data_IF_250565706013
#
_entry.id   IF_250565706013
#
_cell.length_a   1.000
_cell.length_b   1.000
_cell.length_c   1.000
_cell.angle_alpha   90.00
_cell.angle_beta   90.00
_cell.angle_gamma   90.00
#
_symmetry.space_group_name_H-M   'P 1'
#
loop_
_entity.id
_entity.type
_entity.pdbx_description
1 polymer ?
#
# COMPACT_ATOMS: atom_id res chain seq x y z
N UNK A 1 7.56 -9.65 2.91
CA UNK A 1 8.32 -9.37 1.95
C UNK A 1 7.41 -11.15 0.88
N UNK A 2 6.38 -10.85 0.07
CA UNK A 2 5.58 -12.35 -0.15
C UNK A 2 6.29 -11.96 -1.95
N UNK A 3 7.32 -13.07 -2.05
CA UNK A 3 8.37 -13.48 -3.44
C UNK A 3 7.09 -14.68 -4.13
N UNK A 4 5.60 -14.41 -4.61
CA UNK A 4 5.23 -15.44 -5.41
C UNK A 4 5.75 -15.56 -6.92
N UNK A 5 6.55 -16.72 -7.11
CA UNK A 5 7.05 -16.82 -7.97
C UNK A 5 6.02 -18.11 -8.89
N UNK A 6 5.17 -18.22 -9.79
CA UNK A 6 4.97 -19.02 -10.59
C UNK A 6 5.51 -19.97 -11.61
N UNK A 7 5.66 -20.95 -11.42
CA UNK A 7 5.97 -22.03 -12.49
C UNK A 7 5.43 -22.80 -12.76
N UNK A 8 4.56 -22.82 -13.22
CA UNK A 8 3.45 -23.81 -13.59
C UNK A 8 4.13 -24.80 -15.00
N UNK A 9 4.78 -26.17 -14.80
CA UNK A 9 5.14 -26.87 -15.62
C UNK A 9 4.58 -28.01 -15.74
N UNK A 10 3.71 -28.13 -17.04
CA UNK A 10 2.55 -29.45 -17.12
C UNK A 10 3.39 -30.44 -18.05
N UNK A 11 4.42 -31.29 -18.18
CA UNK A 11 4.83 -32.06 -18.66
C UNK A 11 3.90 -33.09 -19.26
N UNK A 12 3.18 -33.26 -20.51
CA UNK A 12 3.15 -33.89 -21.66
C UNK A 12 4.07 -34.06 -22.66
N UNK A 13 4.94 -35.30 -22.32
CA UNK A 13 5.87 -35.83 -23.70
C UNK A 13 5.11 -35.94 -24.71
N UNK A 14 6.08 -34.78 -25.43
CA UNK A 14 6.26 -35.28 -26.78
C UNK A 14 7.00 -34.31 -27.40
N UNK A 15 7.95 -35.88 -27.77
CA UNK A 15 9.27 -35.14 -28.44
C UNK A 15 8.98 -34.61 -30.18
N UNK A 16 9.10 -32.92 -30.08
CA UNK A 16 9.34 -32.19 -31.64
C UNK A 16 9.82 -30.95 -30.77
N UNK A 17 11.02 -29.87 -31.80
CA UNK A 17 10.72 -28.79 -31.37
C UNK A 17 11.71 -28.59 -29.91
N UNK A 18 13.13 -28.00 -30.09
CA UNK A 18 13.51 -26.91 -29.18
C UNK A 18 12.50 -26.48 -28.60
N UNK A 19 11.85 -26.28 -27.45
CA UNK A 19 10.88 -25.24 -26.64
C UNK A 19 11.88 -23.95 -26.83
N UNK A 20 11.32 -22.76 -27.24
CA UNK A 20 11.64 -21.28 -26.77
C UNK A 20 11.37 -21.99 -25.29
N UNK A 21 12.63 -21.09 -24.51
CA UNK A 21 12.46 -21.57 -23.35
C UNK A 21 11.62 -20.16 -22.85
N UNK A 22 10.45 -20.39 -23.06
CA UNK A 22 9.29 -19.02 -22.41
C UNK A 22 9.27 -18.80 -20.95
N UNK A 23 9.36 -17.73 -21.38
CA UNK A 23 10.60 -16.36 -19.80
C UNK A 23 9.46 -16.72 -19.69
N UNK A 24 9.45 -16.69 -18.11
CA UNK A 24 8.08 -16.41 -17.13
C UNK A 24 8.22 -15.28 -16.99
N UNK A 25 6.63 -14.98 -17.02
CA UNK A 25 6.19 -13.33 -16.87
C UNK A 25 6.50 -13.30 -15.21
N UNK A 26 6.99 -12.34 -14.85
CA UNK A 26 7.56 -11.63 -13.64
C UNK A 26 6.31 -10.96 -12.79
N UNK A 27 5.25 -11.18 -12.36
CA UNK A 27 4.45 -10.19 -11.68
C UNK A 27 5.00 -9.93 -10.20
N UNK A 28 5.23 -9.05 -9.90
CA UNK A 28 6.14 -8.05 -8.66
C UNK A 28 5.04 -7.64 -8.08
N UNK A 29 3.87 -8.30 -7.37
CA UNK A 29 3.26 -7.74 -6.65
C UNK A 29 3.71 -7.37 -5.21
N UNK A 30 4.20 -6.20 -5.00
CA UNK A 30 4.06 -5.36 -4.00
C UNK A 30 2.76 -5.20 -3.10
N UNK A 31 2.44 -6.51 -2.47
CA UNK A 31 1.32 -6.64 -1.36
C UNK A 31 2.52 -6.13 -0.07
N UNK A 32 2.88 -5.00 -0.28
CA UNK A 32 3.12 -3.89 0.88
C UNK A 32 2.17 -3.04 1.02
N UNK A 33 0.83 -3.43 1.17
CA UNK A 33 -0.03 -2.77 1.20
C UNK A 33 0.50 -1.54 2.65
N UNK A 34 0.42 -0.58 2.01
CA UNK A 34 1.09 0.70 2.37
C UNK A 34 0.72 0.48 4.03
N UNK A 35 1.74 0.31 4.97
CA UNK A 35 1.97 0.75 6.05
C UNK A 35 0.94 -0.57 7.19
N UNK A 36 0.89 -1.51 6.28
CA UNK A 36 0.23 -3.02 6.34
C UNK A 36 1.61 -3.93 7.47
N UNK A 37 1.02 -4.33 8.46
CA UNK A 37 1.89 -5.49 9.09
C UNK A 37 1.92 -6.98 8.74
N UNK A 38 2.83 -7.05 8.96
CA UNK A 38 3.39 -8.91 8.72
C UNK A 38 1.39 -9.72 9.96
N UNK A 39 1.49 -9.04 10.90
CA UNK A 39 0.23 -9.46 11.33
C UNK A 39 -0.90 -9.18 11.05
N UNK A 40 -1.27 -8.44 10.03
CA UNK A 40 -2.58 -8.44 9.65
C UNK A 40 -3.01 -9.14 8.54
N UNK A 41 -2.84 -10.44 8.43
CA UNK A 41 -2.59 -11.21 7.07
C UNK A 41 -3.21 -12.67 8.05
N UNK A 42 -4.46 -13.50 7.68
CA UNK A 42 -4.79 -14.90 8.00
C UNK A 42 -3.94 -15.82 7.96
N UNK A 43 -2.74 -15.69 6.82
CA UNK A 43 -1.95 -16.54 6.51
C UNK A 43 -0.89 -16.82 7.34
N UNK A 44 -0.85 -15.69 8.21
CA UNK A 44 0.42 -15.14 9.18
C UNK A 44 -0.63 -15.28 11.18
N UNK A 45 -1.31 -16.45 11.06
CA UNK A 45 -1.95 -16.36 12.20
C UNK A 45 -3.48 -15.36 12.43
N UNK A 46 -3.38 -14.07 11.73
CA UNK A 46 -4.36 -13.34 11.97
C UNK A 46 -5.57 -14.10 12.00
N UNK A 47 -6.58 -14.06 13.20
CA UNK A 47 -7.48 -14.74 13.25
C UNK A 47 -8.59 -13.52 12.75
N UNK A 48 -8.85 -12.17 12.99
CA UNK A 48 -9.28 -11.27 13.04
C UNK A 48 -9.74 -10.65 11.78
N UNK A 49 -8.60 -10.75 11.25
CA UNK A 49 -8.31 -9.94 9.32
C UNK A 49 -8.76 -11.17 8.04
N UNK A 50 -9.62 -11.09 7.34
CA UNK A 50 -10.20 -12.27 6.46
C UNK A 50 -9.24 -11.35 5.52
N UNK A 51 -8.27 -11.90 4.81
CA UNK A 51 -7.05 -12.33 3.79
C UNK A 51 -7.46 -13.15 2.75
N UNK A 52 -8.67 -13.61 2.69
CA UNK A 52 -8.87 -14.82 2.19
C UNK A 52 -8.53 -15.23 0.76
N UNK A 53 -8.55 -13.90 -0.46
CA UNK A 53 -7.46 -13.77 -1.69
C UNK A 53 -6.09 -14.03 -1.36
N UNK A 54 -5.49 -13.20 -0.45
CA UNK A 54 -3.87 -13.59 -0.10
C UNK A 54 -3.46 -14.59 0.72
N UNK A 55 -4.81 -15.17 1.30
CA UNK A 55 -4.58 -16.60 1.96
C UNK A 55 -4.21 -17.72 1.07
N UNK A 56 -5.37 -17.74 -0.29
CA UNK A 56 -5.79 -18.84 -1.54
C UNK A 56 -3.72 -18.38 -2.27
N UNK A 57 -3.26 -17.18 -2.37
CA UNK A 57 -1.97 -17.13 -2.89
C UNK A 57 -1.16 -17.97 -2.11
N UNK A 58 -1.11 -17.48 -1.03
CA UNK A 58 0.04 -17.73 -0.07
C UNK A 58 -0.24 -19.48 0.23
N UNK A 59 -1.21 -20.07 0.19
CA UNK A 59 -0.68 -21.71 0.48
C UNK A 59 -0.53 -21.90 -1.13
N UNK A 60 -0.36 -21.25 -2.17
CA UNK A 60 0.24 -22.02 -3.29
C UNK A 60 1.50 -21.26 -4.02
N UNK A 61 2.07 -20.45 -2.58
CA UNK A 61 3.28 -19.75 -2.72
C UNK A 61 4.76 -19.77 -1.52
N UNK A 62 5.63 -20.01 -1.66
CA UNK A 62 6.63 -20.04 -0.91
C UNK A 62 6.71 -18.96 -0.28
N UNK A 63 6.61 -18.92 1.29
CA UNK A 63 5.95 -18.18 2.37
C UNK A 63 7.49 -17.81 3.47
N UNK A 64 8.23 -16.56 3.05
CA UNK A 64 8.84 -16.12 4.50
C UNK A 64 8.29 -15.23 5.30
N UNK A 65 8.39 -15.96 6.91
CA UNK A 65 7.53 -14.81 7.65
C UNK A 65 8.63 -14.41 8.60
N UNK A 66 9.74 -14.75 8.35
CA UNK A 66 10.97 -13.47 8.75
C UNK A 66 11.49 -12.48 8.05
N UNK A 67 10.53 -11.85 7.20
CA UNK A 67 11.03 -10.85 6.08
C UNK A 67 10.70 -9.75 6.56
N UNK A 68 12.31 -9.16 6.51
CA UNK A 68 12.74 -7.33 7.27
C UNK A 68 12.56 -6.42 6.05
N UNK A 69 12.04 -5.37 6.16
CA UNK A 69 12.73 -4.39 5.42
C UNK A 69 14.01 -4.16 5.85
N UNK A 70 14.64 -3.27 5.08
CA UNK A 70 15.96 -2.26 5.55
C UNK A 70 15.78 -1.21 6.42
N UNK A 71 14.50 -0.41 6.11
CA UNK A 71 13.86 0.66 6.49
C UNK A 71 12.81 0.69 7.01
N UNK A 72 12.06 1.61 8.00
CA UNK A 72 10.30 1.94 7.89
C UNK A 72 10.36 3.02 7.14
N UNK A 73 10.59 3.40 6.13
CA UNK A 73 10.53 4.57 5.34
C UNK A 73 9.76 3.91 3.83
N UNK A 74 9.04 4.59 3.79
CA UNK A 74 8.09 4.27 2.18
C UNK A 74 8.97 4.30 0.83
N UNK A 75 9.55 5.63 0.94
CA UNK A 75 10.33 5.42 -0.62
C UNK A 75 11.80 5.23 -0.29
N UNK A 76 12.46 4.59 0.99
CA UNK A 76 13.59 4.10 0.59
C UNK A 76 13.80 2.69 0.47
N UNK A 77 12.43 2.13 1.45
CA UNK A 77 12.10 0.77 1.56
C UNK A 77 11.67 0.41 -0.35
N UNK A 78 10.94 1.27 -1.08
CA UNK A 78 10.70 1.13 -2.27
C UNK A 78 12.20 1.42 -3.40
N UNK A 79 12.66 2.20 -2.55
CA UNK A 79 14.11 2.24 -3.58
C UNK A 79 14.78 0.80 -3.80
N UNK A 80 14.91 0.50 -2.24
CA UNK A 80 15.60 -1.21 -2.06
C UNK A 80 14.95 -1.84 -2.68
N UNK A 81 14.04 -2.35 -3.28
CA UNK A 81 12.98 -3.43 -3.80
C UNK A 81 13.37 -3.26 -4.95
N UNK A 82 13.31 -1.86 -5.75
CA UNK A 82 13.60 -1.60 -7.21
C UNK A 82 15.13 -1.90 -7.56
N UNK A 83 16.20 -1.67 -6.97
CA UNK A 83 18.09 -1.63 -6.74
C UNK A 83 18.11 -2.86 -6.23
N UNK A 84 17.99 -3.69 -5.13
CA UNK A 84 18.28 -4.36 -4.82
C UNK A 84 19.52 -4.14 -3.56
N UNK A 85 19.34 -2.76 -3.73
CA UNK A 85 20.29 -2.31 -2.44
C UNK A 85 19.84 -1.67 -1.44
N UNK A 86 21.00 -1.48 -0.35
CA UNK A 86 20.54 -0.60 0.81
C UNK A 86 20.72 0.71 0.73
N UNK A 87 19.93 1.50 1.67
CA UNK A 87 19.86 2.81 1.54
C UNK A 87 20.64 3.66 1.56
N UNK A 88 21.62 3.22 2.20
CA UNK A 88 23.01 4.08 1.92
C UNK A 88 24.09 3.94 1.13
N UNK A 89 23.64 2.93 -0.12
CA UNK A 89 24.24 2.42 -1.53
C UNK A 89 23.13 3.17 -2.41
N UNK A 90 22.29 3.65 -2.40
CA UNK A 90 21.41 4.33 -3.07
C UNK A 90 20.75 5.50 -2.75
N UNK A 91 21.73 5.91 -1.53
CA UNK A 91 21.58 7.18 -1.30
C UNK A 91 19.49 7.69 -1.09
N UNK A 92 18.78 7.21 -0.83
CA UNK A 92 17.46 7.48 -0.50
C UNK A 92 17.27 7.35 0.63
N UNK A 93 17.44 8.08 1.70
CA UNK A 93 17.26 7.74 3.64
C UNK A 93 15.71 8.24 2.95
N UNK A 94 14.73 9.14 3.11
CA UNK A 94 13.75 10.05 3.38
C UNK A 94 12.39 9.53 2.49
N UNK A 95 11.52 10.19 2.47
CA UNK A 95 10.54 9.89 1.50
C UNK A 95 10.49 11.67 0.72
N UNK A 96 10.88 12.85 1.28
CA UNK A 96 11.08 13.47 0.69
C UNK A 96 12.31 14.24 1.12
N UNK A 97 13.10 14.38 0.06
CA UNK A 97 14.58 15.24 0.18
C UNK A 97 14.17 16.17 0.95
N UNK A 98 15.95 16.67 1.14
CA UNK A 98 16.66 18.01 2.21
C UNK A 98 15.78 18.87 1.16
N UNK A 99 15.10 20.04 1.83
CA UNK A 99 14.93 20.37 2.75
C UNK A 99 14.04 19.53 3.82
N UNK A 100 13.22 18.56 3.22
CA UNK A 100 11.92 18.05 3.72
C UNK A 100 10.57 18.65 3.47
N UNK A 101 9.53 17.82 3.82
CA UNK A 101 8.51 18.18 3.39
C UNK A 101 7.66 19.60 4.02
N UNK A 102 8.05 19.46 5.45
CA UNK A 102 7.73 21.75 5.88
C UNK A 102 8.32 22.40 4.46
N UNK A 103 9.36 22.44 4.70
CA UNK A 103 9.94 23.59 3.66
C UNK A 103 9.51 23.46 2.18
N UNK A 104 9.52 22.13 1.71
CA UNK A 104 8.97 21.82 0.02
C UNK A 104 7.45 22.57 0.04
N UNK A 105 7.07 22.87 1.01
CA UNK A 105 5.71 22.92 0.82
C UNK A 105 5.67 24.40 0.49
N UNK A 106 6.47 25.18 1.05
CA UNK A 106 6.63 26.68 0.98
C UNK A 106 6.75 27.24 -0.55
N UNK A 107 7.35 25.95 -1.52
CA UNK A 107 7.88 26.44 -2.43
C UNK A 107 7.03 26.50 -3.87
N UNK A 108 6.99 27.94 -4.53
CA UNK A 108 6.24 27.64 -6.02
C UNK A 108 6.83 26.17 -6.79
N UNK A 109 5.24 25.87 -7.16
CA UNK A 109 5.00 24.57 -8.02
C UNK A 109 6.38 24.21 -8.82
N UNK A 110 6.85 25.35 -9.85
CA UNK A 110 8.26 25.30 -10.43
C UNK A 110 9.41 24.77 -9.54
N UNK A 111 9.56 25.48 -8.53
CA UNK A 111 10.89 24.89 -8.08
C UNK A 111 10.62 23.49 -6.96
N UNK A 112 9.42 22.92 -6.75
CA UNK A 112 9.05 22.06 -6.34
C UNK A 112 9.31 21.13 -7.20
N UNK A 113 9.00 21.07 -8.24
CA UNK A 113 9.65 20.24 -9.11
C UNK A 113 10.29 19.64 -9.30
N UNK A 114 11.61 21.00 -9.72
CA UNK A 114 13.36 21.00 -9.21
C UNK A 114 13.49 20.07 -8.71
N UNK A 115 13.36 20.54 -7.32
CA UNK A 115 14.15 20.08 -6.11
C UNK A 115 13.72 18.22 -6.07
N UNK A 116 12.55 17.83 -7.08
CA UNK A 116 12.06 16.47 -7.20
C UNK A 116 12.82 15.38 -7.78
N UNK A 117 12.79 16.67 -9.13
CA UNK A 117 13.76 16.28 -10.04
C UNK A 117 15.26 15.91 -10.25
N UNK A 118 15.66 16.93 -8.96
CA UNK A 118 16.94 16.77 -8.45
C UNK A 118 16.83 15.38 -7.39
N UNK A 119 16.10 14.92 -6.79
CA UNK A 119 16.10 13.79 -5.59
C UNK A 119 15.73 12.53 -6.70
N UNK A 120 15.16 12.91 -7.90
CA UNK A 120 15.05 11.32 -8.69
C UNK A 120 16.32 11.21 -9.69
N UNK A 121 17.58 11.94 -9.35
CA UNK A 121 18.88 11.47 -9.69
C UNK A 121 19.42 10.27 -9.45
N UNK A 122 19.43 10.28 -7.89
CA UNK A 122 19.60 9.08 -7.48
C UNK A 122 18.85 7.46 -7.73
N UNK A 123 17.58 7.52 -8.37
CA UNK A 123 17.32 6.27 -8.61
C UNK A 123 17.82 6.26 -10.34
N UNK A 124 18.08 7.14 -11.19
CA UNK A 124 18.36 7.35 -12.66
C UNK A 124 19.72 6.46 -12.92
N UNK A 125 21.16 6.91 -11.60
CA UNK A 125 22.19 6.76 -11.58
C UNK A 125 22.73 5.01 -11.13
N UNK A 126 21.04 4.46 -10.39
CA UNK A 126 21.72 3.23 -10.24
C UNK A 126 20.87 1.92 -11.19
N UNK A 127 21.23 0.65 -11.47
CA UNK A 127 20.24 -0.03 -11.65
C UNK A 127 19.38 -0.98 -11.67
N UNK A 128 18.06 -0.60 -11.75
CA UNK A 128 17.07 -0.70 -11.10
C UNK A 128 16.40 -2.42 -12.13
N UNK A 129 15.23 -3.36 -11.70
CA UNK A 129 15.09 -4.53 -11.30
C UNK A 129 14.12 -4.48 -13.16
N UNK A 130 13.13 -3.05 -12.95
CA UNK A 130 12.62 -2.93 -14.30
C UNK A 130 13.35 -2.82 -15.55
N UNK A 131 14.94 -2.35 -15.27
CA UNK A 131 15.82 -1.31 -16.30
C UNK A 131 16.44 -2.65 -17.19
N UNK A 132 16.89 -3.39 -15.97
CA UNK A 132 17.24 -4.39 -16.04
C UNK A 132 16.16 -5.58 -17.10
N UNK A 133 14.92 -6.05 -16.95
CA UNK A 133 13.95 -6.44 -17.24
C UNK A 133 13.82 -5.70 -18.94
N UNK A 134 13.80 -4.88 -18.74
CA UNK A 134 13.05 -3.83 -20.38
C UNK A 134 14.59 -3.76 -21.29
N UNK A 135 15.31 -4.31 -20.80
CA UNK A 135 16.65 -4.37 -21.77
C UNK A 135 16.97 -6.26 -22.11
N UNK A 136 16.08 -6.94 -21.24
CA UNK A 136 15.94 -8.07 -21.66
C UNK A 136 14.68 -8.51 -22.33
N UNK A 137 13.93 -7.45 -22.98
CA UNK A 137 12.86 -7.64 -23.41
C UNK A 137 11.72 -7.91 -23.03
N UNK A 138 11.44 -7.55 -21.52
CA UNK A 138 9.82 -7.52 -20.59
C UNK A 138 9.41 -6.14 -20.84
N UNK A 139 8.05 -6.39 -20.78
CA UNK A 139 7.63 -5.35 -20.89
C UNK A 139 6.98 -5.46 -19.21
N UNK A 140 7.22 -3.78 -19.28
CA UNK A 140 7.61 -3.82 -17.70
C UNK A 140 6.65 -2.26 -17.38
N UNK A 141 5.11 -2.60 -16.67
CA UNK A 141 4.29 -1.78 -16.11
C UNK A 141 3.93 -1.13 -14.77
N UNK A 142 4.51 0.16 -14.17
CA UNK A 142 4.15 0.81 -12.69
C UNK A 142 2.85 0.82 -12.63
N UNK A 143 2.08 0.56 -11.22
CA UNK A 143 0.69 1.05 -11.22
C UNK A 143 0.86 1.17 -9.50
N UNK A 144 0.06 1.99 -8.81
CA UNK A 144 0.36 2.27 -7.47
C UNK A 144 1.33 3.45 -7.18
N UNK A 145 1.90 2.85 -5.97
CA UNK A 145 2.74 3.77 -5.38
C UNK A 145 3.77 3.44 -5.35
N UNK A 146 5.11 4.35 -6.40
CA UNK A 146 6.42 4.42 -6.82
C UNK A 146 7.19 5.77 -6.47
N UNK A 147 6.72 6.46 -5.67
CA UNK A 147 8.11 8.01 -4.90
C UNK A 147 8.83 8.26 -6.04
N UNK A 148 9.14 7.39 -6.99
CA UNK A 148 10.38 8.03 -8.21
C UNK A 148 9.90 8.89 -9.22
N UNK A 149 9.22 9.61 -9.16
CA UNK A 149 8.67 10.77 -10.28
C UNK A 149 8.02 9.59 -11.52
N UNK A 150 8.16 10.22 -12.72
CA UNK A 150 8.14 9.84 -13.63
C UNK A 150 8.02 7.98 -13.91
N UNK A 151 7.53 7.22 -13.68
CA UNK A 151 7.64 5.67 -14.40
C UNK A 151 8.79 5.42 -15.22
N UNK A 152 9.43 6.28 -15.79
CA UNK A 152 10.70 6.00 -16.84
C UNK A 152 11.97 6.16 -16.00
N UNK A 153 11.58 7.10 -14.61
CA UNK A 153 12.98 7.33 -14.34
C UNK A 153 13.04 5.89 -13.57
N UNK A 154 12.68 4.74 -13.27
CA UNK A 154 12.70 3.77 -12.54
C UNK A 154 12.95 3.02 -13.94
N UNK A 155 12.77 2.75 -15.17
CA UNK A 155 13.08 2.09 -16.38
C UNK A 155 12.21 1.28 -16.61
N UNK A 156 10.88 1.62 -15.83
CA UNK A 156 9.60 0.81 -16.53
C UNK A 156 9.23 1.30 -17.80
N UNK A 157 8.81 0.53 -18.92
CA UNK A 157 7.86 0.81 -20.09
C UNK A 157 6.85 1.47 -20.34
N UNK A 158 6.18 1.30 -18.92
CA UNK A 158 4.77 1.82 -19.01
C UNK A 158 4.44 2.23 -17.29
N UNK A 159 3.31 2.86 -17.49
CA UNK A 159 3.27 3.14 -15.90
C UNK A 159 1.92 3.90 -15.96
N UNK A 160 2.00 4.39 -14.58
CA UNK A 160 0.94 5.47 -14.61
C UNK A 160 1.26 7.02 -13.81
N UNK A 161 2.28 6.78 -12.82
CA UNK A 161 2.84 8.04 -12.32
C UNK A 161 3.54 8.50 -13.33
N UNK A 162 2.95 10.31 -13.03
CA UNK A 162 4.19 11.00 -14.43
C UNK A 162 5.18 11.58 -13.89
N UNK A 163 4.63 12.08 -12.25
CA UNK A 163 5.40 13.11 -11.46
C UNK A 163 4.98 14.60 -11.87
N UNK A 164 3.69 14.37 -12.01
CA UNK A 164 2.98 16.08 -12.66
C UNK A 164 1.19 15.38 -11.52
N UNK A 165 0.88 16.50 -11.19
CA UNK A 165 -0.60 16.57 -10.47
C UNK A 165 -1.89 15.61 -11.19
N UNK A 166 -2.33 14.66 -10.61
CA UNK A 166 -3.19 13.99 -11.07
C UNK A 166 -4.47 14.96 -11.57
N UNK A 167 -5.63 14.25 -12.75
CA UNK A 167 -6.54 15.43 -12.83
C UNK A 167 -7.23 15.48 -11.79
N UNK A 168 -7.50 14.31 -10.84
CA UNK A 168 -8.18 14.90 -9.07
C UNK A 168 -7.24 15.27 -8.54
N UNK A 169 -8.32 16.40 -8.00
CA UNK A 169 -7.13 17.07 -6.91
C UNK A 169 -7.52 16.72 -5.93
N UNK A 170 -7.19 15.96 -4.98
CA UNK A 170 -6.67 15.16 -3.91
C UNK A 170 -5.67 14.54 -3.54
N UNK A 171 -5.20 14.19 -2.35
CA UNK A 171 -3.87 13.46 -1.78
C UNK A 171 -4.25 12.13 -1.73
N UNK A 172 -5.37 11.30 -2.28
CA UNK A 172 -5.88 9.89 -1.86
C UNK A 172 -5.51 9.58 -3.55
N UNK A 173 -5.48 10.20 -4.19
CA UNK A 173 -5.19 10.74 -6.05
C UNK A 173 -3.27 10.39 -6.33
N UNK A 174 -2.88 10.96 -4.90
CA UNK A 174 -1.20 11.45 -5.12
C UNK A 174 -1.17 12.36 -5.81
N UNK A 175 -1.89 13.85 -5.44
CA UNK A 175 -2.19 15.64 -5.63
C UNK A 175 -1.97 15.57 -4.10
N UNK A 176 -1.40 17.04 -4.04
CA UNK A 176 -1.35 17.85 -3.05
C UNK A 176 -1.31 19.41 -3.42
N UNK A 177 -2.18 19.99 -2.47
CA UNK A 177 -1.92 22.18 -2.71
C UNK A 177 -0.78 22.37 -1.69
N UNK A 178 0.38 22.96 -2.37
CA UNK A 178 0.90 23.54 -2.07
C UNK A 178 0.34 25.29 -0.74
N UNK A 179 1.30 25.28 0.23
CA UNK A 179 1.08 26.82 0.95
C UNK A 179 0.43 28.24 0.09
N UNK A 180 0.74 27.93 -1.08
CA UNK A 180 0.64 28.98 -2.09
C UNK A 180 -0.57 28.57 -2.39
N UNK A 181 -1.13 27.89 -2.58
CA UNK A 181 -2.30 27.34 -3.42
C UNK A 181 -1.76 26.61 -4.65
N UNK A 182 -0.96 26.46 -5.18
CA UNK A 182 -0.58 25.75 -6.23
C UNK A 182 -0.80 24.31 -6.18
N UNK A 183 -1.51 23.63 -6.96
CA UNK A 183 -1.32 21.81 -7.61
C UNK A 183 -0.26 21.50 -8.20
N UNK A 184 0.59 20.30 -7.10
CA UNK A 184 1.85 19.59 -7.40
C UNK A 184 1.05 17.84 -7.23
N UNK A 185 1.85 17.34 -7.73
CA UNK A 185 2.39 16.03 -7.40
C UNK A 185 2.66 15.80 -6.12
N UNK A 186 1.88 14.95 -5.48
CA UNK A 186 2.41 14.41 -4.16
C UNK A 186 3.52 14.03 -3.97
N UNK A 187 4.22 13.14 -4.80
CA UNK A 187 5.10 11.65 -5.74
C UNK A 187 5.38 10.81 -4.96
N UNK A 188 3.73 10.42 -4.36
CA UNK A 188 3.63 9.03 -4.19
C UNK A 188 3.49 7.92 -4.50
N UNK A 189 2.52 8.57 -5.90
CA UNK A 189 2.25 7.39 -6.66
C UNK A 189 1.33 8.40 -8.01
N UNK A 190 0.98 9.70 -8.05
CA UNK A 190 0.07 10.36 -8.55
C UNK A 190 -1.24 9.64 -8.70
N UNK A 191 -2.21 9.39 -10.43
CA UNK A 191 -3.03 8.87 -10.61
C UNK A 191 -2.74 7.36 -10.48
N UNK A 192 -1.81 7.11 -10.16
CA UNK A 192 -0.97 5.24 -9.85
C UNK A 192 -1.84 4.98 -8.57
N UNK A 193 -1.92 5.76 -7.72
CA UNK A 193 -3.17 5.45 -6.41
C UNK A 193 -4.52 4.87 -6.42
N UNK A 194 -5.12 5.56 -7.57
CA UNK A 194 -6.50 4.95 -7.85
C UNK A 194 -6.43 3.48 -7.88
N UNK A 195 -5.37 2.54 -8.35
CA UNK A 195 -5.33 1.35 -8.41
C UNK A 195 -5.43 0.45 -7.00
N UNK A 196 -6.51 -0.57 -7.59
CA UNK A 196 -6.69 -1.54 -6.35
C UNK A 196 -8.11 -1.09 -5.29
N UNK A 197 -8.03 0.53 -5.12
CA UNK A 197 -8.80 1.00 -5.06
C UNK A 197 -10.37 1.19 -5.69
N UNK A 198 -10.22 2.23 -6.84
CA UNK A 198 -10.98 2.25 -7.99
C UNK A 198 -11.35 2.04 -8.95
N UNK A 199 -10.11 1.31 -9.00
CA UNK A 199 -9.75 0.40 -11.04
C UNK A 199 -8.65 -0.44 -10.41
N UNK A 200 -9.23 -1.20 -11.64
CA UNK A 200 -7.98 -2.05 -12.22
C UNK A 200 -7.75 -2.55 -13.40
N UNK A 201 -8.82 -1.14 -14.23
CA UNK A 201 -8.71 -1.20 -16.10
C UNK A 201 -7.02 -0.73 -16.48
N UNK A 202 -6.43 -0.10 -15.72
CA UNK A 202 -5.05 -0.26 -16.47
C UNK A 202 -4.09 -0.73 -16.48
N UNK A 203 -4.64 -1.87 -15.67
CA UNK A 203 -3.75 -3.66 -15.39
C UNK A 203 -4.44 -4.50 -16.68
N UNK A 204 -5.77 -4.48 -16.24
CA UNK A 204 -6.41 -5.02 -17.62
C UNK A 204 -5.72 -4.81 -18.59
N UNK A 205 -6.23 -3.59 -19.24
CA UNK A 205 -5.82 -3.07 -20.37
C UNK A 205 -4.27 -3.86 -21.28
N UNK A 206 -3.31 -3.40 -20.17
CA UNK A 206 -2.00 -4.03 -20.14
C UNK A 206 -1.67 -5.51 -20.74
N UNK A 207 -2.33 -5.75 -19.74
CA UNK A 207 -2.27 -7.50 -19.94
C UNK A 207 -2.85 -7.92 -21.13
N UNK A 208 -4.26 -7.20 -21.68
CA UNK A 208 -4.26 -7.83 -22.96
C UNK A 208 -3.79 -7.52 -24.05
N UNK A 209 -2.97 -6.01 -24.15
CA UNK A 209 -2.30 -5.95 -24.98
C UNK A 209 -0.91 -5.92 -24.80
N UNK A 210 -0.03 -6.29 -24.43
CA UNK A 210 1.47 -6.94 -23.87
C UNK A 210 1.31 -8.25 -23.38
N UNK A 211 0.61 -9.24 -22.37
CA UNK A 211 1.32 -10.01 -21.84
C UNK A 211 1.34 -11.54 -22.86
N UNK A 212 1.04 -11.11 -24.22
CA UNK A 212 1.54 -12.14 -25.53
C UNK A 212 2.13 -11.31 -26.58
N UNK A 213 3.01 -11.73 -27.21
CA UNK A 213 4.02 -12.91 -26.95
C UNK A 213 4.88 -12.64 -26.41
N UNK A 214 5.08 -11.33 -25.45
CA UNK A 214 6.19 -10.88 -24.42
C UNK A 214 6.02 -11.24 -22.97
N UNK A 215 7.36 -11.26 -22.79
CA UNK A 215 6.96 -11.92 -20.86
C UNK A 215 6.90 -10.47 -20.03
N UNK A 216 6.42 -10.18 -19.47
CA UNK A 216 6.37 -9.11 -18.47
C UNK A 216 6.31 -8.96 -17.43
N UNK A 217 6.86 -7.93 -16.68
CA UNK A 217 6.88 -7.44 -15.25
C UNK A 217 5.75 -6.25 -14.91
N UNK A 218 4.85 -6.32 -13.85
CA UNK A 218 3.78 -5.94 -13.12
C UNK A 218 4.40 -5.79 -11.75
N UNK A 219 4.57 -4.38 -12.02
CA UNK A 219 4.89 -3.72 -10.05
C UNK A 219 3.22 -2.69 -9.86
N UNK A 220 2.56 -3.97 -9.22
CA UNK A 220 1.17 -3.44 -8.20
C UNK A 220 1.48 -3.02 -6.96
N UNK A 221 1.25 -1.96 -6.53
CA UNK A 221 1.69 -1.39 -5.55
C UNK A 221 0.53 -0.64 -4.61
N UNK A 222 -0.77 -0.79 -4.65
CA UNK A 222 -1.86 -0.07 -3.98
C UNK A 222 -1.46 0.48 -2.45
N UNK A 223 -2.43 1.55 -2.39
CA UNK A 223 -2.25 3.08 -1.12
C UNK A 223 -2.66 2.48 -0.49
N UNK A 224 -3.80 1.54 -0.14
CA UNK A 224 -4.27 0.76 0.69
C UNK A 224 -2.96 0.07 1.81
N UNK A 225 -3.32 -0.16 3.21
CA UNK A 225 -4.36 0.93 3.59
C UNK A 225 -4.04 1.94 4.34
N UNK A 226 -2.81 2.55 3.74
CA UNK A 226 -2.05 3.82 4.27
C UNK A 226 -3.72 5.10 4.50
N UNK A 227 -3.45 5.69 5.77
CA UNK A 227 -4.27 6.75 6.08
C UNK A 227 -4.45 7.35 4.67
N UNK A 228 -5.77 7.87 4.69
CA UNK A 228 -7.07 8.00 5.30
C UNK A 228 -7.55 6.50 5.61
N UNK A 229 -8.38 5.59 6.63
CA UNK A 229 -8.81 4.66 7.07
C UNK A 229 -10.39 5.07 6.20
N UNK A 230 -11.03 4.88 5.57
CA UNK A 230 -12.57 4.81 4.33
C UNK A 230 -12.77 3.93 3.88
N UNK A 231 -12.66 2.89 4.51
CA UNK A 231 -12.54 1.43 3.83
C UNK A 231 -14.16 1.79 3.08
N UNK A 232 -14.46 0.77 1.97
CA UNK A 232 -16.39 0.69 1.51
C UNK A 232 -17.14 0.12 2.74
N UNK A 233 -18.27 0.53 2.63
CA UNK A 233 -18.96 0.34 3.71
C UNK A 233 -19.06 -1.32 3.85
N UNK A 234 -18.83 -2.05 2.62
CA UNK A 234 -19.11 -3.64 3.05
C UNK A 234 -17.78 -4.12 3.61
N UNK A 235 -16.85 -3.54 3.73
CA UNK A 235 -15.78 -4.18 4.34
C UNK A 235 -16.04 -3.96 6.26
N UNK A 236 -16.43 -2.62 6.41
CA UNK A 236 -16.56 -2.36 7.41
C UNK A 236 -17.81 -3.22 8.62
N UNK A 237 -18.95 -3.34 7.64
CA UNK A 237 -20.16 -4.19 7.91
C UNK A 237 -19.85 -5.91 8.59
N UNK A 238 -18.52 -6.42 7.88
CA UNK A 238 -17.44 -7.51 8.42
C UNK A 238 -17.15 -7.86 9.70
N UNK A 239 -16.77 -6.24 10.03
CA UNK A 239 -16.34 -6.41 11.42
C UNK A 239 -16.83 -5.62 12.15
N UNK A 240 -18.25 -4.99 12.21
CA UNK A 240 -18.88 -4.57 13.11
C UNK A 240 -19.52 -5.04 14.13
N UNK A 241 -19.56 -6.31 14.68
CA UNK A 241 -20.00 -7.50 15.38
C UNK A 241 -21.44 -7.31 15.62
N UNK A 242 -21.68 -7.78 16.85
CA UNK A 242 -23.64 -8.05 17.32
C UNK A 242 -23.26 -6.91 18.81
N UNK A 243 -24.05 -5.79 18.75
CA UNK A 243 -23.84 -5.25 19.99
C UNK A 243 -24.64 -6.60 21.09
N UNK A 244 -24.12 -5.89 22.41
CA UNK A 244 -24.01 -6.92 23.55
C UNK A 244 -25.67 -6.20 23.81
N UNK A 245 -26.89 -6.99 24.30
CA UNK A 245 -28.22 -6.27 24.77
C UNK A 245 -27.91 -5.52 25.90
N UNK A 246 -28.70 -3.84 25.41
CA UNK A 246 -28.36 -3.08 26.72
C UNK A 246 -26.73 -2.62 26.83
N UNK A 247 -26.29 -2.65 25.88
CA UNK A 247 -24.32 -2.20 25.94
C UNK A 247 -24.28 -1.81 24.49
N UNK A 248 -25.25 -0.93 23.84
CA UNK A 248 -24.93 -0.69 22.23
C UNK A 248 -24.37 0.37 22.28
N UNK A 249 -24.05 1.06 21.23
CA UNK A 249 -23.90 2.65 20.81
C UNK A 249 -24.97 3.46 20.90
N UNK A 250 -26.24 2.96 20.86
CA UNK A 250 -27.68 3.56 20.95
C UNK A 250 -28.36 3.72 22.81
N UNK A 251 -27.49 2.21 23.36
CA UNK A 251 -27.79 2.47 24.82
C UNK A 251 -26.82 3.42 25.54
N UNK A 252 -25.71 3.80 25.05
CA UNK A 252 -25.04 4.31 25.61
C UNK A 252 -24.51 6.14 25.98
N UNK A 253 -24.73 6.48 27.10
CA UNK A 253 -24.62 7.78 27.32
C UNK A 253 -23.55 8.31 26.63
N UNK A 254 -23.34 9.36 25.74
CA UNK A 254 -22.48 10.29 24.46
C UNK A 254 -21.57 10.96 26.20
N UNK A 255 -20.40 10.67 26.51
CA UNK A 255 -19.60 11.68 26.94
C UNK A 255 -18.46 12.83 26.21
N UNK A 256 -18.57 13.81 26.24
CA UNK A 256 -17.85 15.23 25.99
C UNK A 256 -17.30 15.60 27.54
N UNK A 257 -16.15 16.06 27.30
CA UNK A 257 -15.64 16.71 28.39
C UNK A 257 -13.88 16.61 28.19
N UNK A 258 -12.91 17.29 29.31
CA UNK A 258 -11.34 17.13 28.96
C UNK A 258 -11.26 16.10 30.68
N UNK A 259 -11.53 15.08 31.07
CA UNK A 259 -11.50 14.74 31.97
C UNK A 259 -10.42 13.63 31.85
N UNK A 260 -9.76 13.14 32.84
CA UNK A 260 -8.93 11.84 32.46
C UNK A 260 -9.54 10.31 33.14
N UNK A 261 -10.69 10.24 33.37
CA UNK A 261 -10.96 9.13 33.65
C UNK A 261 -12.61 8.86 33.93
N UNK A 262 -13.33 9.62 32.67
CA UNK A 262 -14.74 9.60 32.88
C UNK A 262 -15.36 7.66 32.96
N UNK A 263 -16.56 8.10 33.32
CA UNK A 263 -17.21 6.28 33.45
C UNK A 263 -18.00 6.54 32.25
N UNK A 264 -18.22 5.15 31.34
CA UNK A 264 -19.01 5.26 30.60
C UNK A 264 -20.11 4.56 30.73
N UNK A 265 -21.07 4.88 30.95
CA UNK A 265 -22.57 4.12 31.13
C UNK A 265 -23.19 3.80 29.79
N UNK A 266 -24.57 3.29 30.68
CA UNK A 266 -25.41 2.85 29.54
C UNK A 266 -26.64 2.51 30.16
N UNK A 267 -27.54 2.68 29.50
CA UNK A 267 -29.07 2.52 29.93
C UNK A 267 -29.82 1.11 30.57
N UNK A 268 -29.82 1.12 31.85
CA UNK A 268 -30.45 0.17 32.13
C UNK A 268 -29.40 -1.39 32.91
N UNK A 269 -28.23 -1.06 32.33
CA UNK A 269 -26.97 -1.83 32.05
C UNK A 269 -25.47 -2.16 32.37
N UNK A 270 -25.33 -1.03 33.18
CA UNK A 270 -23.51 -1.19 33.25
C UNK A 270 -22.29 -2.07 33.95
N UNK A 271 -23.44 -3.22 34.35
CA UNK A 271 -22.77 -4.57 35.17
C UNK A 271 -22.17 -5.52 33.90
N UNK A 272 -20.86 -5.09 33.63
CA UNK A 272 -20.30 -5.86 32.55
C UNK A 272 -19.83 -7.32 33.55
N UNK A 273 -20.49 -7.59 34.32
CA UNK A 273 -19.86 -9.12 35.27
C UNK A 273 -19.95 -9.94 34.79
N UNK A 274 -21.26 -10.18 33.50
CA UNK A 274 -21.57 -11.55 33.21
C UNK A 274 -20.88 -11.35 31.51
N UNK A 275 -20.15 -10.64 31.19
CA UNK A 275 -19.09 -10.77 30.12
C UNK A 275 -17.63 -10.95 30.40
N UNK A 276 -17.49 -11.01 32.14
CA UNK A 276 -16.12 -11.68 32.75
C UNK A 276 -16.13 -13.08 31.98
N UNK A 277 -14.51 -13.20 31.61
CA UNK A 277 -14.27 -14.20 30.65
C UNK A 277 -14.30 -14.56 29.40
N UNK A 278 -14.95 -13.64 28.83
CA UNK A 278 -15.78 -13.84 27.73
C UNK A 278 -15.12 -13.20 26.77
N UNK A 279 -14.59 -13.51 25.05
CA UNK A 279 -13.66 -12.32 24.31
C UNK A 279 -15.01 -11.46 24.18
N UNK A 280 -15.03 -10.16 24.24
CA UNK A 280 -15.49 -8.94 23.73
C UNK A 280 -14.14 -7.91 22.97
N UNK A 281 -15.35 -7.53 21.78
CA UNK A 281 -14.99 -6.23 20.83
C UNK A 281 -15.32 -5.21 21.49
N UNK A 282 -14.62 -4.27 21.59
CA UNK A 282 -14.91 -3.02 22.16
C UNK A 282 -14.89 -2.08 21.02
N UNK A 283 -15.72 -1.14 20.59
CA UNK A 283 -16.15 -0.01 19.45
C UNK A 283 -16.19 1.31 19.99
N UNK A 284 -14.88 2.07 19.93
CA UNK A 284 -15.26 3.31 20.61
C UNK A 284 -15.14 4.37 19.06
N UNK A 285 -16.78 5.20 19.08
CA UNK A 285 -17.22 6.25 18.80
C UNK A 285 -16.48 6.90 19.25
N UNK A 286 -15.10 7.73 18.23
CA UNK A 286 -14.64 9.24 18.86
C UNK A 286 -14.84 10.42 18.04
N UNK A 287 -15.61 10.93 18.02
CA UNK A 287 -15.06 12.91 17.55
C UNK A 287 -14.74 13.97 18.15
N UNK A 288 -13.39 14.21 17.59
CA UNK A 288 -12.54 15.46 18.07
C UNK A 288 -12.26 14.67 19.73
N UNK A 289 -11.80 13.54 19.28
CA UNK A 289 -11.34 13.02 20.69
C UNK A 289 -9.98 12.03 20.88
N UNK A 290 -9.51 11.47 21.38
CA UNK A 290 -8.53 10.91 21.94
C UNK A 290 -8.38 9.64 23.27
N UNK A 291 -7.80 8.84 22.76
CA UNK A 291 -8.36 7.70 23.67
C UNK A 291 -6.61 6.69 23.86
N UNK A 292 -6.35 7.55 25.26
CA UNK A 292 -4.98 6.63 25.86
C UNK A 292 -4.55 5.45 26.50
N UNK A 293 -5.90 5.54 27.30
CA UNK A 293 -6.00 4.00 28.08
C UNK A 293 -7.54 3.45 28.49
N UNK A 294 -7.98 3.28 28.71
CA UNK A 294 -9.27 2.15 29.14
C UNK A 294 -9.24 1.45 30.51
N UNK A 295 -10.04 0.56 31.44
CA UNK A 295 -10.21 -0.44 32.25
C UNK A 295 -11.59 -0.01 32.38
N UNK A 296 -12.26 -1.59 32.27
CA UNK A 296 -12.90 -2.37 33.11
C UNK A 296 -13.02 -2.19 34.87
N UNK A 297 -14.06 -1.52 35.44
CA UNK A 297 -14.05 -1.01 36.81
C UNK A 297 -15.06 -2.53 37.22
#
# INVERSE_FOLDING_TARGET
>A
MIIAGWTSCWASLRLGRASERLRPNVVFIIIIADDQSYRDFGFMGNRLVQTSNLDRLARRSVRFPSGYGPTSVCRASLATLLTGLYPHQHGIHFNHPPPGLSELRKLAAAHYRQARAEAEQLIRRVQTLPRILARHGYVCLQTGKHWEGHYRTAGFTHGMTLGRPAAVRDMLHGTRQQDNGEWVAHGNGDAGLAIGRETMQPISHFLAEYAHPRPFFLWYAPFLPHAPFDAPERFYRTYAGRPVTGLSADDCHPFTGDSVAPTVSWDGASDVSRLAGKPVRLRFLLKDADVFSFRFR
#
